data_IF_104391662529
#
_entry.id   IF_104391662529
#
_cell.length_a   1.000
_cell.length_b   1.000
_cell.length_c   1.000
_cell.angle_alpha   90.00
_cell.angle_beta   90.00
_cell.angle_gamma   90.00
#
_symmetry.space_group_name_H-M   'P 1'
#
loop_
_entity.id
_entity.type
_entity.pdbx_description
1 polymer ?
#
# COMPACT_ATOMS: atom_id res chain seq x y z
N UNK A 1 19.31 -3.31 23.75
CA UNK A 1 19.75 -4.20 22.28
C UNK A 1 18.25 -4.41 21.86
N UNK A 2 17.84 -4.27 21.31
CA UNK A 2 16.04 -3.86 20.43
C UNK A 2 16.43 -4.57 19.60
N UNK A 3 15.71 -5.76 19.19
CA UNK A 3 14.90 -6.54 18.79
C UNK A 3 14.41 -6.23 17.49
N UNK A 4 15.34 -6.17 16.34
CA UNK A 4 14.86 -5.80 15.03
C UNK A 4 13.79 -6.93 14.25
N UNK A 5 12.50 -6.42 14.66
CA UNK A 5 11.38 -7.40 14.36
C UNK A 5 11.48 -6.89 12.76
N UNK A 6 11.94 -8.11 12.26
CA UNK A 6 12.27 -8.68 10.35
C UNK A 6 10.48 -8.73 10.22
N UNK A 7 10.02 -7.47 9.70
CA UNK A 7 8.27 -7.44 9.58
C UNK A 7 8.86 -8.07 8.64
N UNK A 8 8.68 -9.49 8.06
CA UNK A 8 8.73 -10.31 6.60
C UNK A 8 7.11 -9.68 6.36
N UNK A 9 7.56 -8.95 4.96
CA UNK A 9 5.73 -8.32 4.35
C UNK A 9 5.08 -9.27 4.27
N UNK A 10 3.97 -8.95 5.25
CA UNK A 10 3.01 -9.92 4.99
C UNK A 10 2.87 -10.93 3.35
N UNK A 11 2.87 -11.74 3.10
CA UNK A 11 2.88 -12.57 1.83
C UNK A 11 1.48 -12.23 1.16
N UNK A 12 0.90 -10.92 0.90
CA UNK A 12 -0.67 -11.01 0.44
C UNK A 12 -0.49 -9.80 -0.85
N UNK A 13 -1.13 -9.74 -1.84
CA UNK A 13 -0.84 -8.69 -3.01
C UNK A 13 -1.94 -7.54 -2.41
N UNK A 14 -1.05 -6.97 -2.81
CA UNK A 14 -1.42 -5.17 -2.64
C UNK A 14 -1.65 -4.48 -3.76
N UNK A 15 -2.85 -3.68 -3.71
CA UNK A 15 -3.65 -2.84 -4.98
C UNK A 15 -2.75 -1.66 -4.81
N UNK A 16 -2.78 -1.03 -5.70
CA UNK A 16 -2.20 0.24 -5.99
C UNK A 16 -2.05 1.46 -4.68
N UNK A 17 -3.52 1.32 -4.47
CA UNK A 17 -4.22 2.42 -3.67
C UNK A 17 -3.67 2.24 -2.01
N UNK A 18 -3.90 0.25 -1.81
CA UNK A 18 -3.20 0.09 -0.24
C UNK A 18 -1.65 0.39 -0.37
N UNK A 19 -0.77 0.39 -1.12
CA UNK A 19 0.86 0.62 -1.00
C UNK A 19 0.44 1.79 -1.01
N UNK A 20 0.24 3.51 -1.98
CA UNK A 20 -0.18 4.52 -1.31
C UNK A 20 -0.50 5.02 0.00
N UNK A 21 -1.29 4.30 0.81
CA UNK A 21 -1.26 4.29 2.03
C UNK A 21 -0.79 3.92 3.02
N UNK A 22 -0.12 2.95 2.97
CA UNK A 22 1.11 2.45 3.68
C UNK A 22 2.46 3.01 3.55
N UNK A 23 2.78 3.70 2.30
CA UNK A 23 3.71 4.90 2.12
C UNK A 23 3.55 6.05 2.64
N UNK A 24 2.09 6.35 2.65
CA UNK A 24 1.57 7.96 3.16
C UNK A 24 2.02 8.75 1.66
N UNK A 25 2.15 8.68 0.78
CA UNK A 25 2.11 9.16 -0.45
C UNK A 25 0.81 9.39 -1.63
N UNK A 26 0.86 10.41 -2.80
CA UNK A 26 -0.34 10.55 -3.45
C UNK A 26 0.13 9.30 -4.14
N UNK A 27 -1.24 9.37 -4.97
CA UNK A 27 -1.00 8.58 -6.40
C UNK A 27 0.11 8.72 -7.15
N UNK A 28 0.25 9.81 -7.82
CA UNK A 28 1.10 10.85 -8.94
C UNK A 28 2.25 10.12 -7.61
N UNK A 29 3.00 10.99 -6.72
CA UNK A 29 3.95 10.85 -5.86
C UNK A 29 4.56 8.82 -6.35
N UNK A 30 3.68 8.21 -5.79
CA UNK A 30 4.01 7.03 -5.41
C UNK A 30 3.82 5.84 -6.94
N UNK A 31 3.07 6.47 -8.16
CA UNK A 31 3.59 6.27 -9.35
C UNK A 31 5.10 6.54 -10.35
N UNK A 32 5.10 8.11 -9.72
CA UNK A 32 6.37 8.33 -10.20
C UNK A 32 7.73 7.36 -9.64
N UNK A 33 7.73 7.31 -8.50
CA UNK A 33 8.60 6.29 -7.29
C UNK A 33 8.93 4.57 -8.28
N UNK A 34 7.82 4.16 -8.64
CA UNK A 34 7.77 2.79 -9.11
C UNK A 34 8.37 2.89 -10.21
N UNK A 35 8.23 3.97 -11.20
CA UNK A 35 8.38 4.10 -12.69
C UNK A 35 9.68 3.78 -12.76
N UNK A 36 11.07 4.19 -12.62
CA UNK A 36 12.02 3.59 -12.71
C UNK A 36 12.22 1.98 -12.59
N UNK A 37 11.46 1.70 -11.82
CA UNK A 37 11.81 -0.07 -11.63
C UNK A 37 10.68 -1.01 -11.85
N UNK A 38 9.57 -0.97 -13.14
CA UNK A 38 8.61 -1.21 -14.02
C UNK A 38 8.96 -2.38 -14.45
N UNK A 39 10.17 -2.22 -14.73
CA UNK A 39 10.92 -3.43 -15.48
C UNK A 39 11.56 -4.65 -14.83
N UNK A 40 12.14 -4.63 -13.11
CA UNK A 40 11.99 -5.46 -12.86
C UNK A 40 10.98 -5.87 -11.61
N UNK A 41 10.15 -5.11 -11.54
CA UNK A 41 8.68 -5.56 -10.95
C UNK A 41 7.36 -6.29 -11.92
N UNK A 42 8.31 -5.77 -13.26
CA UNK A 42 7.10 -7.01 -14.22
C UNK A 42 5.61 -6.28 -14.71
N UNK A 43 4.61 -6.74 -15.16
CA UNK A 43 3.66 -6.26 -15.76
C UNK A 43 2.44 -6.64 -14.43
N UNK A 44 2.00 -5.15 -13.92
CA UNK A 44 0.68 -5.39 -13.58
C UNK A 44 -0.53 -6.27 -14.22
N UNK A 45 -0.79 -7.53 -13.88
CA UNK A 45 -2.02 -7.86 -14.21
C UNK A 45 -3.29 -7.86 -13.43
N UNK A 46 -4.40 -6.92 -13.16
CA UNK A 46 -5.14 -6.65 -13.11
C UNK A 46 -5.26 -5.58 -11.67
N UNK A 47 -6.02 -5.73 -11.10
CA UNK A 47 -6.27 -4.57 -9.74
C UNK A 47 -5.02 -4.40 -8.64
N UNK A 48 -4.20 -5.77 -8.33
CA UNK A 48 -3.36 -5.89 -7.79
C UNK A 48 -2.08 -6.23 -8.32
N UNK A 49 -0.87 -6.03 -7.54
CA UNK A 49 0.17 -6.24 -7.50
C UNK A 49 0.25 -7.66 -6.54
N UNK A 50 1.00 -8.70 -7.25
CA UNK A 50 1.47 -10.15 -6.59
C UNK A 50 2.18 -9.96 -5.40
N UNK A 51 2.65 -11.16 -4.68
CA UNK A 51 3.20 -10.75 -3.42
C UNK A 51 4.99 -11.12 -3.91
N UNK A 52 5.71 -11.29 -5.23
CA UNK A 52 6.99 -11.19 -5.64
C UNK A 52 6.67 -9.51 -5.94
N UNK A 53 5.99 -9.09 -6.94
CA UNK A 53 5.88 -7.80 -7.13
C UNK A 53 6.05 -6.74 -5.76
N UNK A 54 4.91 -7.30 -5.08
CA UNK A 54 5.42 -6.00 -3.40
C UNK A 54 6.31 -6.00 -2.93
N UNK A 55 7.37 -7.54 -2.90
CA UNK A 55 8.38 -7.82 -2.17
C UNK A 55 9.73 -6.98 -3.21
N UNK A 56 9.52 -7.07 -4.45
CA UNK A 56 10.45 -6.03 -5.30
C UNK A 56 10.35 -4.75 -5.18
N UNK A 57 8.83 -4.39 -5.05
CA UNK A 57 8.81 -2.72 -4.50
C UNK A 57 9.39 -2.19 -3.20
N UNK A 58 8.75 -3.10 -2.24
CA UNK A 58 9.85 -3.10 -0.97
C UNK A 58 11.26 -3.11 -0.70
N UNK A 59 11.54 -3.81 -1.53
CA UNK A 59 13.19 -4.46 -1.50
C UNK A 59 13.90 -3.07 -2.01
N UNK A 60 13.47 -2.06 -3.18
CA UNK A 60 13.78 -1.03 -3.99
C UNK A 60 13.06 0.33 -3.15
N UNK A 61 11.68 0.38 -2.59
CA UNK A 61 11.64 1.85 -1.95
C UNK A 61 11.99 1.70 -0.65
N UNK A 62 11.90 0.16 -0.23
CA UNK A 62 11.96 0.82 1.71
C UNK A 62 11.06 -0.01 2.43
N UNK A 63 10.95 -0.60 3.40
CA UNK A 63 10.06 -1.44 4.19
C UNK A 63 9.62 0.20 5.26
N UNK A 64 8.59 -0.12 4.68
CA UNK A 64 7.43 1.56 5.38
C UNK A 64 7.34 1.01 6.99
N UNK A 65 7.30 1.52 7.90
CA UNK A 65 7.38 1.49 9.09
C UNK A 65 6.27 1.28 9.98
N UNK A 66 5.04 1.27 9.30
CA UNK A 66 3.75 1.49 9.65
C UNK A 66 3.31 0.07 8.52
N UNK A 67 3.58 -1.29 9.22
CA UNK A 67 3.06 -2.31 8.46
C UNK A 67 2.40 -2.33 10.18
N UNK A 68 1.38 -1.94 9.92
CA UNK A 68 0.98 -2.42 11.94
C UNK A 68 -0.45 -3.51 10.99
N UNK A 69 -0.15 -4.62 11.11
CA UNK A 69 -1.61 -5.70 11.22
C UNK A 69 -2.62 -5.31 11.36
N UNK A 70 -2.92 -5.14 10.47
CA UNK A 70 -4.74 -4.79 10.96
C UNK A 70 -5.52 -6.30 10.36
N UNK A 71 -5.68 -6.71 11.39
CA UNK A 71 -6.19 -7.82 11.27
C UNK A 71 -7.41 -8.18 10.35
N UNK A 72 -7.18 -9.35 9.56
CA UNK A 72 -7.96 -9.83 8.37
C UNK A 72 -9.56 -10.12 8.66
N UNK A 73 -10.17 -9.09 8.70
CA UNK A 73 -11.65 -8.94 8.71
C UNK A 73 -12.33 -7.57 7.50
N UNK A 74 -12.53 -8.12 6.17
CA UNK A 74 -13.09 -7.52 5.12
C UNK A 74 -14.32 -6.57 5.75
N UNK A 75 -14.02 -5.50 6.06
CA UNK A 75 -14.95 -4.44 6.18
C UNK A 75 -14.18 -3.22 5.91
N UNK A 76 -14.74 -2.46 4.70
CA UNK A 76 -14.35 -1.07 4.59
C UNK A 76 -15.23 -0.62 4.72
N UNK A 77 -15.54 0.22 5.43
CA UNK A 77 -16.62 1.55 6.19
C UNK A 77 -15.82 2.43 6.89
N UNK A 78 -14.79 3.42 6.05
CA UNK A 78 -14.74 4.85 6.84
C UNK A 78 -14.29 5.77 5.76
N UNK A 79 -15.69 5.75 4.55
CA UNK A 79 -15.68 6.77 3.99
C UNK A 79 -17.11 7.00 3.18
N UNK A 80 -17.47 6.71 4.67
CA UNK A 80 -19.19 8.00 4.55
C UNK A 80 -18.76 8.98 5.58
N UNK A 81 -18.35 10.25 5.85
CA UNK A 81 -18.31 11.24 6.63
C UNK A 81 -17.66 12.25 5.67
N UNK A 82 -17.97 12.98 4.50
CA UNK A 82 -17.33 13.93 4.43
C UNK A 82 -18.36 14.76 3.02
N UNK A 83 -19.30 14.66 2.31
CA UNK A 83 -20.51 14.81 1.47
C UNK A 83 -21.52 15.37 1.61
N UNK A 84 -22.29 14.35 2.85
CA UNK A 84 -23.62 15.49 3.20
C UNK A 84 -23.39 15.55 5.01
N UNK A 85 -23.64 16.48 5.50
CA UNK A 85 -24.27 17.33 5.06
C UNK A 85 -23.85 18.96 5.22
N UNK A 86 -23.70 19.55 4.14
CA UNK A 86 -23.90 21.09 4.30
C UNK A 86 -25.37 21.43 4.64
N UNK A 87 -25.57 22.19 5.83
CA UNK A 87 -27.18 22.83 5.98
C UNK A 87 -28.32 22.57 5.09
N UNK A 88 -28.86 21.46 6.17
CA UNK A 88 -30.65 22.00 6.81
C UNK A 88 -30.41 23.26 7.67
N UNK A 89 -30.81 24.24 7.02
CA UNK A 89 -31.23 25.21 7.88
C UNK A 89 -32.71 25.66 7.59
#
# INVERSE_FOLDING_TARGET
>A
MEMVKTLAPHARPYSFKELETIYGVSHKTFKTWIQPFLQEIGEKRGRYFNVKQVQIIFAKLGYPESIEEEKSGRIYPDQVNATQMRKAV
#
